data_IF_999452391251
#
_entry.id   IF_999452391251
#
_cell.length_a   1.000
_cell.length_b   1.000
_cell.length_c   1.000
_cell.angle_alpha   90.00
_cell.angle_beta   90.00
_cell.angle_gamma   90.00
#
_symmetry.space_group_name_H-M   'P 1'
#
loop_
_entity.id
_entity.type
_entity.pdbx_description
1 polymer ?
#
# COMPACT_ATOMS: atom_id res chain seq x y z
N UNK A 1 29.32 17.32 8.36
CA UNK A 1 28.87 17.92 7.34
C UNK A 1 28.93 17.40 5.89
N UNK A 2 27.77 16.40 5.26
CA UNK A 2 27.69 15.58 4.46
C UNK A 2 26.07 15.68 4.29
N UNK A 3 25.27 16.05 5.00
CA UNK A 3 23.89 16.11 5.11
C UNK A 3 22.86 16.55 4.16
N UNK A 4 23.40 18.25 3.62
CA UNK A 4 22.67 19.13 2.73
C UNK A 4 22.54 17.76 1.53
N UNK A 5 23.48 17.36 0.90
CA UNK A 5 23.66 16.84 -0.55
C UNK A 5 22.62 15.40 -0.38
N UNK A 6 22.81 14.70 0.84
CA UNK A 6 21.75 13.78 0.86
C UNK A 6 20.41 13.93 1.24
N UNK A 7 20.10 15.13 2.00
CA UNK A 7 18.51 15.39 2.03
C UNK A 7 18.12 15.77 1.07
N UNK A 8 18.60 16.97 0.38
CA UNK A 8 18.50 16.93 -1.70
C UNK A 8 18.23 15.70 -2.26
N UNK A 9 18.63 14.67 -2.09
CA UNK A 9 18.39 13.49 -2.93
C UNK A 9 17.17 12.86 -2.47
N UNK A 10 16.93 12.80 -0.90
CA UNK A 10 15.43 12.35 -0.19
C UNK A 10 14.77 13.52 -0.55
N UNK A 11 14.24 13.90 -0.51
CA UNK A 11 13.68 15.23 -1.64
C UNK A 11 13.18 15.18 -2.69
N UNK A 12 14.25 15.42 -3.19
CA UNK A 12 13.81 15.34 -4.78
C UNK A 12 13.23 14.17 -5.05
N UNK A 13 14.15 13.02 -4.78
CA UNK A 13 14.04 11.46 -5.75
C UNK A 13 13.41 10.75 -4.90
N UNK A 14 13.79 10.49 -3.98
CA UNK A 14 12.68 9.89 -2.80
C UNK A 14 11.46 9.55 -2.47
N UNK A 15 11.18 11.16 -1.98
CA UNK A 15 10.19 11.20 -1.38
C UNK A 15 8.78 10.73 -2.42
N UNK A 16 8.76 11.58 -3.94
CA UNK A 16 8.22 11.55 -4.68
C UNK A 16 7.39 10.07 -4.91
N UNK A 17 8.65 9.34 -5.26
CA UNK A 17 8.81 7.67 -5.76
C UNK A 17 7.71 7.14 -4.74
N UNK A 18 8.35 7.10 -3.29
CA UNK A 18 7.47 6.90 -2.30
C UNK A 18 6.19 7.01 -2.03
N UNK A 19 5.73 8.17 -2.26
CA UNK A 19 4.07 9.08 -2.47
C UNK A 19 3.32 7.95 -3.73
N UNK A 20 3.86 8.23 -4.81
CA UNK A 20 3.79 7.34 -5.73
C UNK A 20 2.91 5.88 -5.75
N UNK A 21 4.25 5.24 -4.96
CA UNK A 21 3.66 3.74 -4.42
C UNK A 21 2.94 3.42 -3.22
N UNK A 22 2.75 4.50 -2.54
CA UNK A 22 2.13 4.80 -1.47
C UNK A 22 0.27 5.27 -2.06
N UNK A 23 0.42 5.71 -3.02
CA UNK A 23 -1.43 6.03 -3.47
C UNK A 23 -1.71 4.89 -4.23
N UNK A 24 -0.29 4.35 -4.88
CA UNK A 24 -0.82 2.79 -5.53
C UNK A 24 -1.41 1.73 -4.44
N UNK A 25 -0.69 1.92 -3.46
CA UNK A 25 -1.15 0.70 -2.27
C UNK A 25 -2.22 1.34 -1.94
N UNK A 26 -2.65 1.96 -1.67
CA UNK A 26 -4.01 3.42 -1.25
C UNK A 26 -5.23 2.60 -1.74
N UNK A 27 -4.77 3.09 -3.04
CA UNK A 27 -5.85 2.54 -4.26
C UNK A 27 -6.06 1.29 -4.00
N UNK A 28 -5.38 0.43 -4.00
CA UNK A 28 -5.12 -0.81 -4.16
C UNK A 28 -6.08 -1.44 -2.93
N UNK A 29 -5.50 -1.01 -1.94
CA UNK A 29 -6.22 -1.09 -0.45
C UNK A 29 -7.78 -1.04 -0.60
N UNK A 30 -8.58 0.32 -1.03
CA UNK A 30 -9.51 0.75 -0.97
C UNK A 30 -10.74 0.00 -2.09
N UNK A 31 -10.09 0.13 -3.01
CA UNK A 31 -10.26 -0.95 -4.67
C UNK A 31 -10.49 -2.51 -4.16
N UNK A 32 -9.73 -2.85 -3.48
CA UNK A 32 -9.80 -4.04 -2.95
C UNK A 32 -11.01 -4.64 -1.73
N UNK A 33 -10.98 -3.96 -1.16
CA UNK A 33 -12.45 -3.57 -0.34
C UNK A 33 -13.91 -3.91 -1.17
N UNK A 34 -14.19 -2.98 -2.29
CA UNK A 34 -15.10 -3.14 -3.07
C UNK A 34 -14.98 -4.43 -4.06
N UNK A 35 -13.65 -5.01 -4.21
CA UNK A 35 -13.88 -5.81 -6.03
C UNK A 35 -13.85 -6.98 -5.69
N UNK A 36 -13.45 -7.42 -3.92
CA UNK A 36 -13.02 -8.84 -3.52
C UNK A 36 -14.13 -9.21 -3.78
N UNK A 37 -15.18 -9.33 -3.40
CA UNK A 37 -16.36 -10.08 -3.19
C UNK A 37 -16.88 -10.14 -4.67
N UNK A 38 -16.85 -9.70 -5.61
CA UNK A 38 -16.92 -9.21 -7.33
C UNK A 38 -16.06 -10.50 -8.22
N UNK A 39 -14.84 -10.43 -7.78
CA UNK A 39 -13.93 -10.89 -8.20
C UNK A 39 -14.05 -12.46 -7.94
N UNK A 40 -14.56 -12.82 -6.84
CA UNK A 40 -14.80 -14.19 -6.74
C UNK A 40 -15.75 -14.71 -6.98
N UNK A 41 -17.18 -13.77 -6.59
CA UNK A 41 -18.38 -14.07 -7.18
C UNK A 41 -18.40 -14.85 -9.09
N UNK A 42 -17.52 -14.23 -9.77
CA UNK A 42 -17.02 -14.01 -11.30
C UNK A 42 -16.45 -15.42 -11.43
N UNK A 43 -15.33 -15.74 -10.73
CA UNK A 43 -14.19 -17.14 -11.14
C UNK A 43 -14.96 -18.34 -10.09
N UNK A 44 -15.13 -18.20 -9.24
CA UNK A 44 -14.84 -19.22 -8.08
C UNK A 44 -16.52 -19.69 -7.41
N UNK A 45 -17.24 -19.41 -8.36
CA UNK A 45 -19.00 -19.50 -7.68
C UNK A 45 -19.76 -20.95 -7.70
N UNK A 46 -18.85 -21.65 -8.46
CA UNK A 46 -18.61 -23.08 -8.24
C UNK A 46 -17.98 -24.08 -6.98
N UNK A 47 -17.14 -22.80 -6.29
CA UNK A 47 -15.97 -23.91 -5.67
C UNK A 47 -16.32 -24.14 -4.29
N UNK A 48 -16.15 -24.90 -4.09
CA UNK A 48 -16.23 -26.43 -2.49
C UNK A 48 -15.72 -25.24 -1.13
N UNK A 49 -14.93 -23.71 -1.53
CA UNK A 49 -14.45 -22.65 -0.40
C UNK A 49 -15.46 -22.15 -0.18
N UNK A 50 -15.94 -21.45 0.84
CA UNK A 50 -16.44 -20.57 1.50
C UNK A 50 -16.35 -19.40 0.95
N UNK A 51 -17.21 -18.29 -0.17
CA UNK A 51 -17.33 -17.13 -0.47
C UNK A 51 -16.68 -16.42 0.06
N UNK A 52 -17.12 -16.36 1.69
CA UNK A 52 -16.94 -15.45 2.52
C UNK A 52 -15.75 -15.40 3.17
N UNK A 53 -15.09 -16.83 3.03
CA UNK A 53 -13.37 -16.38 3.92
C UNK A 53 -12.86 -16.16 2.89
N UNK A 54 -12.95 -16.50 1.35
CA UNK A 54 -11.89 -16.51 0.00
C UNK A 54 -12.09 -14.37 0.28
N UNK A 55 -13.33 -14.00 0.34
CA UNK A 55 -13.67 -12.61 0.15
C UNK A 55 -12.71 -11.91 1.19
N UNK A 56 -13.19 -12.22 2.31
CA UNK A 56 -12.61 -11.72 3.46
C UNK A 56 -10.95 -11.64 3.31
N UNK A 57 -9.86 -13.00 2.87
CA UNK A 57 -8.91 -12.94 2.73
C UNK A 57 -8.53 -11.73 1.58
N UNK A 58 -9.25 -11.88 0.82
CA UNK A 58 -8.98 -10.41 -0.34
C UNK A 58 -8.53 -9.43 -0.01
N UNK A 59 -9.78 -9.29 0.94
CA UNK A 59 -10.20 -7.87 1.60
C UNK A 59 -8.93 -7.54 3.11
N UNK A 60 -8.39 -8.58 3.53
CA UNK A 60 -7.31 -8.22 4.24
C UNK A 60 -5.90 -7.91 3.47
N UNK A 61 -5.93 -9.17 2.13
CA UNK A 61 -4.69 -9.10 1.41
C UNK A 61 -4.59 -7.58 1.13
N UNK A 62 -5.58 -6.87 -0.13
CA UNK A 62 -5.20 -5.37 -0.23
C UNK A 62 -5.07 -4.99 0.84
N UNK A 63 -5.47 -4.40 2.07
CA UNK A 63 -4.44 -3.78 3.26
C UNK A 63 -3.25 -4.21 3.61
N UNK A 64 -2.76 -5.80 3.34
CA UNK A 64 -1.45 -5.92 3.43
C UNK A 64 -0.64 -5.26 2.17
N UNK A 65 -1.12 -5.00 0.62
CA UNK A 65 -0.68 -4.73 0.06
C UNK A 65 -0.20 -3.16 0.30
N UNK A 66 -0.95 -2.20 1.23
CA UNK A 66 -0.81 -1.34 1.73
C UNK A 66 0.47 -0.98 2.12
N UNK A 67 0.58 -1.72 3.30
CA UNK A 67 2.13 -2.14 4.26
C UNK A 67 2.99 -2.26 3.48
N UNK A 68 2.98 -2.96 2.39
CA UNK A 68 3.93 -3.37 1.37
C UNK A 68 4.21 -2.33 0.36
N UNK A 69 3.61 -1.32 -0.25
CA UNK A 69 3.71 -0.27 -0.53
C UNK A 69 4.70 0.34 0.26
N UNK A 70 4.19 0.58 1.26
CA UNK A 70 5.04 1.35 2.31
C UNK A 70 6.23 0.97 2.57
N UNK A 71 6.88 -0.32 2.90
CA UNK A 71 7.84 -0.73 3.16
C UNK A 71 9.05 -0.86 1.90
N UNK A 72 7.87 -1.04 0.91
CA UNK A 72 8.98 -1.70 -0.16
C UNK A 72 9.99 -0.78 -1.00
N UNK A 73 9.66 0.88 -0.92
CA UNK A 73 10.80 1.35 -1.10
C UNK A 73 11.77 2.07 -0.68
N UNK A 74 11.32 1.82 1.12
CA UNK A 74 12.02 1.76 2.00
C UNK A 74 13.26 1.18 2.44
N UNK A 75 12.78 -0.69 2.61
CA UNK A 75 13.64 -1.68 2.01
C UNK A 75 14.74 -1.05 0.96
N UNK A 76 14.73 -1.07 -0.17
CA UNK A 76 15.45 -0.72 -1.25
C UNK A 76 15.60 0.10 -0.96
N UNK A 77 15.19 1.55 -0.48
CA UNK A 77 16.50 2.86 -0.10
C UNK A 77 17.46 2.49 0.51
N UNK A 78 17.11 1.64 1.89
CA UNK A 78 18.05 1.22 3.17
C UNK A 78 19.03 0.55 2.96
N UNK A 79 18.92 -0.62 1.65
CA UNK A 79 19.69 -1.59 0.95
C UNK A 79 20.68 -0.86 0.17
N UNK A 80 20.13 0.19 -0.74
CA UNK A 80 21.01 0.85 -2.16
C UNK A 80 22.22 1.77 -1.33
N UNK A 81 22.07 2.35 0.38
CA UNK A 81 23.15 2.88 1.11
C UNK A 81 23.65 1.77 1.65
N UNK A 82 23.25 0.60 2.63
CA UNK A 82 24.56 0.16 2.93
C UNK A 82 25.76 -0.08 2.53
N UNK A 83 27.31 0.07 3.27
CA UNK A 83 28.51 -0.63 2.84
C UNK A 83 28.30 -2.21 3.40
N UNK A 84 29.56 -2.64 3.75
CA UNK A 84 29.15 -4.08 3.98
C UNK A 84 29.09 -4.40 5.70
N UNK A 85 30.13 -3.31 6.28
CA UNK A 85 29.59 -3.33 7.84
C UNK A 85 27.55 -3.76 7.80
N UNK A 86 27.15 -2.05 7.27
CA UNK A 86 25.54 -2.08 7.45
C UNK A 86 25.10 -3.10 7.01
N UNK A 87 25.57 -3.77 5.91
CA UNK A 87 24.27 -5.02 5.39
C UNK A 87 24.54 -6.19 6.41
N UNK A 88 26.15 -6.43 7.31
CA UNK A 88 25.64 -7.32 7.93
C UNK A 88 24.95 -6.77 9.67
N UNK A 89 24.95 -5.71 10.03
CA UNK A 89 24.60 -5.46 11.52
C UNK A 89 22.68 -5.40 10.84
N UNK A 90 22.20 -4.86 10.19
CA UNK A 90 20.72 -5.18 9.38
C UNK A 90 20.22 -6.35 9.10
N UNK A 91 21.13 -7.17 8.68
CA UNK A 91 21.26 -8.97 8.52
C UNK A 91 20.73 -9.10 9.64
N UNK A 92 21.58 -8.99 10.93
CA UNK A 92 21.11 -9.65 12.28
C UNK A 92 20.24 -9.20 12.55
N UNK A 93 19.64 -7.98 12.48
CA UNK A 93 18.20 -7.73 13.10
C UNK A 93 17.22 -8.46 12.24
N UNK A 94 17.16 -8.80 11.09
CA UNK A 94 16.53 -9.35 10.07
C UNK A 94 16.09 -10.59 10.26
N UNK A 95 17.14 -11.28 10.91
CA UNK A 95 17.47 -12.47 11.50
C UNK A 95 16.50 -12.91 12.85
N UNK A 96 16.33 -12.21 13.97
CA UNK A 96 15.74 -11.74 14.64
C UNK A 96 13.80 -11.44 14.48
N UNK A 97 14.40 -10.66 13.58
CA UNK A 97 12.36 -10.50 13.21
C UNK A 97 12.02 -11.68 12.45
N UNK A 98 13.08 -12.34 11.60
CA UNK A 98 12.48 -13.47 10.71
C UNK A 98 11.68 -14.51 12.02
N UNK A 99 12.77 -14.72 12.97
CA UNK A 99 12.38 -15.82 14.11
C UNK A 99 11.33 -15.32 14.33
N UNK A 100 10.50 -14.38 15.04
CA UNK A 100 9.97 -13.67 15.54
C UNK A 100 8.32 -13.66 14.68
N UNK A 101 9.12 -13.39 13.22
CA UNK A 101 7.96 -13.85 12.53
C UNK A 101 7.57 -15.43 12.31
N UNK A 102 8.33 -16.39 12.17
CA UNK A 102 7.80 -17.46 12.39
C UNK A 102 6.79 -18.20 13.22
N UNK A 103 7.15 -17.50 14.71
CA UNK A 103 7.08 -17.70 15.64
C UNK A 103 5.34 -17.03 15.53
N UNK A 104 5.17 -15.79 15.40
CA UNK A 104 4.11 -15.19 15.21
C UNK A 104 2.94 -15.69 14.07
N UNK A 105 3.62 -16.00 13.37
CA UNK A 105 3.01 -17.18 12.16
C UNK A 105 2.51 -17.71 12.65
N UNK A 106 2.94 -18.68 13.20
CA UNK A 106 2.72 -19.91 13.92
C UNK A 106 0.96 -20.00 14.58
N UNK A 107 1.51 -18.97 16.17
CA UNK A 107 0.34 -18.84 16.54
C UNK A 107 -0.90 -18.01 16.12
N UNK A 108 -0.57 -16.88 14.87
CA UNK A 108 -1.94 -16.18 14.46
C UNK A 108 -2.44 -17.56 13.70
N UNK A 109 -1.87 -18.41 12.90
CA UNK A 109 -2.41 -19.28 11.61
C UNK A 109 -3.30 -20.34 12.55
N UNK A 110 -3.00 -20.54 13.96
CA UNK A 110 -3.53 -21.37 14.58
C UNK A 110 -4.69 -20.71 15.46
N UNK A 111 -4.46 -19.12 15.29
CA UNK A 111 -5.83 -18.77 16.34
C UNK A 111 -7.15 -17.98 14.43
N UNK A 112 -6.47 -17.77 13.59
CA UNK A 112 -7.15 -16.96 12.51
C UNK A 112 -7.26 -18.14 11.28
N UNK A 113 -6.46 -19.20 11.34
CA UNK A 113 -6.48 -19.75 9.57
C UNK A 113 -5.20 -18.89 8.93
N UNK A 114 -6.17 -18.76 8.07
CA UNK A 114 -5.63 -18.73 6.52
C UNK A 114 -5.24 -17.01 6.54
N UNK A 115 -5.95 -16.10 7.24
CA UNK A 115 -6.08 -15.02 7.95
C UNK A 115 -4.81 -14.29 8.43
N UNK A 116 -4.57 -15.54 9.56
CA UNK A 116 -3.34 -15.58 10.48
C UNK A 116 -2.00 -15.06 9.63
N UNK A 117 -1.63 -15.89 8.37
CA UNK A 117 -0.89 -15.70 7.49
C UNK A 117 -0.21 -14.06 7.20
N UNK A 118 -1.76 -13.75 6.73
CA UNK A 118 -1.56 -11.97 6.57
C UNK A 118 -1.59 -11.20 7.47
N UNK A 119 -2.05 -11.37 8.18
CA UNK A 119 -1.82 -10.64 10.23
C UNK A 119 -0.48 -10.62 10.65
N UNK A 120 0.21 -11.85 10.70
CA UNK A 120 1.56 -12.06 10.88
C UNK A 120 2.59 -11.41 9.90
N UNK A 121 2.47 -11.10 8.98
CA UNK A 121 3.19 -10.02 7.71
C UNK A 121 2.82 -8.63 8.01
N UNK A 122 1.47 -8.49 8.36
CA UNK A 122 1.68 -7.12 8.25
C UNK A 122 2.37 -6.61 9.75
N UNK A 123 2.23 -7.31 10.73
CA UNK A 123 2.91 -7.02 11.99
C UNK A 123 4.03 -7.04 11.73
N UNK A 124 4.90 -7.77 10.80
CA UNK A 124 6.50 -7.98 10.57
C UNK A 124 6.88 -6.44 9.80
N UNK A 125 6.12 -6.23 8.46
CA UNK A 125 6.32 -5.03 8.07
C UNK A 125 6.14 -3.85 9.05
N UNK A 126 5.35 -3.45 10.13
CA UNK A 126 5.33 -2.22 10.62
C UNK A 126 6.28 -1.96 11.66
N UNK A 127 7.09 -3.31 11.78
CA UNK A 127 8.90 -3.37 12.46
C UNK A 127 9.35 -2.96 11.45
N UNK A 128 9.51 -3.46 10.75
CA UNK A 128 10.59 -3.35 9.36
C UNK A 128 10.11 -2.00 9.05
N UNK A 129 9.22 -1.19 8.34
CA UNK A 129 8.88 0.17 8.91
C UNK A 129 9.67 0.90 9.32
N UNK A 130 9.23 0.75 10.92
CA UNK A 130 10.09 1.28 11.76
C UNK A 130 11.78 1.23 11.86
N UNK A 131 12.33 0.01 11.29
CA UNK A 131 13.45 0.37 11.32
C UNK A 131 14.18 0.68 10.73
N UNK A 132 13.10 0.73 8.81
CA UNK A 132 13.76 2.02 7.96
C UNK A 132 13.50 3.03 8.12
N UNK A 133 12.36 3.60 8.68
CA UNK A 133 12.75 4.87 9.24
C UNK A 133 13.47 5.40 10.58
N UNK A 134 13.84 4.94 10.93
CA UNK A 134 14.86 4.87 12.14
C UNK A 134 16.14 5.05 11.25
N UNK A 135 16.63 4.58 10.43
CA UNK A 135 17.84 4.37 9.51
C UNK A 135 17.89 5.37 9.06
N UNK A 136 16.51 5.79 8.32
CA UNK A 136 16.38 6.54 6.94
C UNK A 136 16.79 8.05 7.80
N UNK A 137 16.21 8.20 8.56
CA UNK A 137 16.40 9.73 9.95
C UNK A 137 17.81 9.59 10.23
N UNK A 138 18.51 8.97 10.31
CA UNK A 138 20.10 8.91 11.04
C UNK A 138 20.80 8.90 10.07
N UNK A 139 20.49 8.80 9.01
CA UNK A 139 21.64 8.42 7.74
C UNK A 139 21.32 9.81 7.18
N UNK A 140 20.14 10.32 7.08
CA UNK A 140 20.02 11.62 6.08
C UNK A 140 19.57 12.76 6.77
N UNK A 141 19.81 12.44 8.27
CA UNK A 141 19.61 13.78 9.23
C UNK A 141 18.40 14.22 9.55
N UNK A 142 17.23 13.66 9.27
CA UNK A 142 15.70 14.06 9.35
C UNK A 142 15.23 13.90 10.40
N UNK A 143 14.20 14.64 10.28
CA UNK A 143 12.82 14.52 11.29
C UNK A 143 12.36 13.69 10.86
N UNK A 144 11.40 12.77 12.06
CA UNK A 144 10.24 12.06 12.17
C UNK A 144 9.17 12.64 11.05
N UNK A 145 8.95 13.48 11.64
CA UNK A 145 7.79 14.18 10.22
C UNK A 145 8.12 14.42 9.25
N UNK A 146 9.45 14.37 8.50
CA UNK A 146 9.94 14.67 7.39
C UNK A 146 9.76 13.59 6.98
N UNK A 147 10.58 11.94 7.59
CA UNK A 147 10.07 11.10 6.37
C UNK A 147 9.22 10.35 6.62
N UNK A 148 8.01 10.67 7.82
CA UNK A 148 6.63 9.95 7.68
C UNK A 148 5.65 11.29 6.93
N UNK A 149 6.15 12.27 6.57
CA UNK A 149 5.25 13.59 5.71
C UNK A 149 4.45 12.87 4.27
N UNK A 150 5.05 11.66 3.61
CA UNK A 150 4.27 11.66 2.53
C UNK A 150 3.14 10.78 2.67
N UNK A 151 2.66 10.24 4.18
CA UNK A 151 1.44 9.89 4.79
C UNK A 151 0.30 10.98 4.84
N UNK A 152 0.72 11.79 5.25
CA UNK A 152 0.37 13.32 5.92
C UNK A 152 0.12 14.30 5.09
N UNK A 153 1.28 14.45 4.15
CA UNK A 153 1.47 15.96 3.03
C UNK A 153 0.69 15.35 2.13
N UNK A 154 -0.80 14.75 2.13
CA UNK A 154 -1.91 14.22 0.87
C UNK A 154 -2.49 15.48 0.18
N UNK A 155 -2.55 16.15 -0.72
CA UNK A 155 -3.02 17.44 -1.14
C UNK A 155 -4.65 17.53 -1.21
N UNK A 156 -5.47 18.33 -0.98
CA UNK A 156 -6.90 17.99 -0.09
C UNK A 156 -7.66 17.64 -1.33
N UNK A 157 -7.38 17.78 -2.78
CA UNK A 157 -7.85 17.79 -3.98
C UNK A 157 -7.92 16.10 -4.24
N UNK A 158 -6.51 15.59 -4.01
CA UNK A 158 -6.55 14.36 -4.33
C UNK A 158 -7.17 13.55 -2.99
N UNK A 159 -7.27 14.03 -1.58
CA UNK A 159 -8.09 13.48 -0.91
C UNK A 159 -9.37 13.44 -0.71
N UNK A 160 -10.03 14.25 -1.27
CA UNK A 160 -11.15 14.53 -1.59
C UNK A 160 -12.18 13.80 -2.88
N UNK A 161 -11.31 13.79 -4.22
CA UNK A 161 -11.46 12.67 -4.86
C UNK A 161 -11.08 11.32 -4.69
N UNK A 162 -10.34 11.08 -3.93
CA UNK A 162 -10.47 9.14 -2.95
C UNK A 162 -11.34 9.81 -2.54
N UNK A 163 -12.25 10.16 -1.51
CA UNK A 163 -13.09 9.74 -0.62
C UNK A 163 -14.52 9.72 -1.74
N UNK A 164 -14.74 11.10 -2.20
CA UNK A 164 -15.68 11.00 -3.35
C UNK A 164 -16.01 10.03 -4.31
N UNK A 165 -14.91 9.36 -5.20
CA UNK A 165 -14.83 8.12 -5.67
C UNK A 165 -15.10 6.64 -4.53
N UNK A 166 -14.56 6.89 -3.15
CA UNK A 166 -14.84 5.73 -2.43
C UNK A 166 -16.57 5.65 -2.09
N UNK A 167 -16.94 6.87 -2.20
CA UNK A 167 -18.29 6.82 -1.35
C UNK A 167 -19.84 6.55 -2.88
N UNK A 168 -18.83 6.78 -3.69
CA UNK A 168 -19.91 7.06 -4.78
C UNK A 168 -19.65 5.45 -5.75
N UNK A 169 -18.62 4.55 -5.15
CA UNK A 169 -18.23 3.11 -5.42
C UNK A 169 -19.16 2.13 -4.78
N UNK A 170 -19.62 2.91 -3.03
CA UNK A 170 -20.06 2.11 -2.23
C UNK A 170 -21.61 2.51 -2.56
N UNK A 171 -22.15 3.27 -3.23
CA UNK A 171 -23.22 3.39 -3.05
C UNK A 171 -23.78 3.10 -4.37
N UNK A 172 -23.11 3.28 -5.58
CA UNK A 172 -23.13 1.95 -6.80
C UNK A 172 -22.95 0.63 -6.40
N UNK A 173 -22.64 0.02 -5.78
CA UNK A 173 -22.14 -1.19 -5.10
C UNK A 173 -24.03 -1.45 -4.47
N UNK A 174 -24.59 -0.46 -3.25
CA UNK A 174 -25.97 -1.04 -2.56
C UNK A 174 -26.99 -0.74 -3.93
N UNK A 175 -26.67 -0.13 -5.06
CA UNK A 175 -27.73 0.44 -5.90
C UNK A 175 -27.98 -1.30 -6.62
N UNK A 176 -26.48 -1.59 -7.44
CA UNK A 176 -26.84 -2.66 -8.17
C UNK A 176 -27.18 -4.12 -7.98
N UNK A 177 -27.01 -3.97 -6.29
CA UNK A 177 -27.29 -4.81 -5.78
C UNK A 177 -28.82 -5.57 -5.66
N UNK A 178 -29.58 -4.45 -6.39
CA UNK A 178 -30.83 -4.48 -6.06
C UNK A 178 -31.81 -4.41 -7.54
N UNK A 179 -31.43 -4.40 -8.73
CA UNK A 179 -31.68 -4.37 -9.44
C UNK A 179 -31.33 -4.66 -10.87
N UNK A 180 -30.43 -5.86 -10.70
CA UNK A 180 -29.98 -6.67 -11.43
C UNK A 180 -29.76 -8.14 -11.58
N UNK A 181 -29.60 -9.16 -12.50
CA UNK A 181 -28.58 -10.25 -12.48
C UNK A 181 -27.16 -9.96 -12.40
N UNK A 182 -26.56 -10.88 -11.21
CA UNK A 182 -25.53 -11.33 -10.72
C UNK A 182 -24.34 -10.93 -11.46
N UNK A 183 -24.05 -11.31 -12.77
CA UNK A 183 -23.06 -11.21 -13.86
C UNK A 183 -23.44 -9.32 -13.98
N UNK A 184 -24.34 -9.41 -14.55
CA UNK A 184 -24.04 -8.02 -14.68
C UNK A 184 -24.17 -6.88 -13.77
N UNK A 185 -24.00 -6.69 -12.44
CA UNK A 185 -23.46 -6.60 -11.29
C UNK A 185 -22.65 -6.18 -11.32
N UNK A 186 -21.71 -7.33 -11.67
CA UNK A 186 -20.33 -7.29 -11.49
C UNK A 186 -19.64 -6.83 -12.42
N UNK A 187 -20.58 -6.64 -14.06
CA UNK A 187 -19.66 -6.06 -14.47
C UNK A 187 -19.67 -4.31 -14.36
N UNK A 188 -21.17 -4.25 -13.58
CA UNK A 188 -21.48 -2.12 -13.92
C UNK A 188 -20.25 -1.57 -12.59
N UNK A 189 -20.24 -2.97 -11.80
CA UNK A 189 -19.25 -2.58 -10.66
C UNK A 189 -18.25 -2.33 -10.86
N UNK A 190 -17.64 -3.15 -11.35
CA UNK A 190 -16.18 -3.00 -12.24
C UNK A 190 -15.75 -1.97 -13.26
N UNK A 191 -16.63 -1.90 -14.19
CA UNK A 191 -16.65 -0.30 -14.84
C UNK A 191 -16.69 0.78 -14.18
N UNK A 192 -17.62 0.93 -12.75
CA UNK A 192 -17.79 2.06 -11.63
C UNK A 192 -16.17 2.31 -11.44
N UNK A 193 -16.07 0.70 -10.91
CA UNK A 193 -14.35 1.28 -10.34
C UNK A 193 -12.89 1.86 -11.06
N UNK A 194 -13.68 0.95 -12.44
CA UNK A 194 -12.22 1.26 -13.66
C UNK A 194 -12.28 2.90 -14.05
N UNK A 195 -13.81 3.40 -13.81
CA UNK A 195 -13.78 5.08 -14.12
C UNK A 195 -13.56 5.77 -12.84
N UNK A 196 -13.63 5.33 -12.05
CA UNK A 196 -13.15 6.04 -10.16
C UNK A 196 -11.49 6.00 -10.25
N UNK A 197 -10.70 4.82 -10.96
CA UNK A 197 -9.93 4.39 -10.78
C UNK A 197 -8.67 5.67 -11.37
N UNK A 198 -9.87 5.88 -13.12
CA UNK A 198 -8.78 6.66 -13.81
C UNK A 198 -9.25 8.34 -13.15
N UNK A 199 -10.41 8.66 -12.52
CA UNK A 199 -10.36 10.21 -11.99
C UNK A 199 -9.12 9.93 -10.77
N UNK A 200 -8.99 9.37 -9.89
CA UNK A 200 -8.28 9.00 -8.90
C UNK A 200 -6.31 8.92 -9.60
N UNK A 201 -6.22 8.55 -10.64
CA UNK A 201 -4.90 8.89 -11.35
C UNK A 201 -4.63 9.81 -11.71
N UNK A 202 -5.50 10.51 -12.25
CA UNK A 202 -5.63 12.05 -13.09
C UNK A 202 -5.66 13.13 -12.06
N UNK A 203 -6.31 12.98 -10.85
CA UNK A 203 -6.76 13.54 -10.38
C UNK A 203 -4.67 13.92 -9.54
N UNK A 204 -4.42 12.59 -9.30
CA UNK A 204 -2.97 12.31 -8.79
C UNK A 204 -2.07 13.25 -9.82
N UNK A 205 -2.24 12.65 -10.87
CA UNK A 205 -1.32 13.38 -11.97
C UNK A 205 -1.26 15.38 -11.92
N UNK A 206 -2.42 15.31 -12.51
CA UNK A 206 -2.67 16.81 -11.78
C UNK A 206 -2.32 17.62 -10.81
N UNK A 207 -2.79 17.20 -9.23
CA UNK A 207 -2.86 17.80 -8.43
C UNK A 207 -1.25 17.54 -7.30
N UNK A 208 -0.60 16.55 -8.27
CA UNK A 208 0.60 16.45 -6.88
C UNK A 208 1.89 16.30 -7.17
N UNK A 209 2.23 17.95 -6.37
CA UNK A 209 3.54 18.62 -7.06
C UNK A 209 4.62 17.74 -6.98
N UNK A 210 4.65 16.96 -6.24
CA UNK A 210 5.69 15.95 -5.90
C UNK A 210 6.04 14.96 -7.66
N UNK A 211 4.84 14.39 -8.21
CA UNK A 211 4.82 13.56 -9.04
C UNK A 211 4.71 14.14 -9.94
N UNK A 212 4.02 14.96 -10.18
CA UNK A 212 4.58 16.07 -11.64
C UNK A 212 5.75 16.67 -11.89
N UNK A 213 6.82 16.72 -10.82
CA UNK A 213 8.25 17.19 -10.70
C UNK A 213 8.61 16.07 -11.19
N UNK A 214 8.57 14.83 -10.41
CA UNK A 214 9.08 13.47 -10.89
C UNK A 214 9.08 13.02 -12.83
N UNK A 215 7.62 12.70 -13.01
CA UNK A 215 7.31 13.48 -14.30
C UNK A 215 8.46 13.79 -15.04
N UNK A 216 8.83 15.36 -15.33
CA UNK A 216 8.38 16.09 -15.77
C UNK A 216 10.27 16.14 -15.65
N UNK A 217 11.23 15.71 -14.87
CA UNK A 217 12.10 15.46 -14.76
C UNK A 217 12.95 14.36 -15.49
N UNK A 218 12.14 13.43 -15.83
CA UNK A 218 12.90 12.58 -16.84
C UNK A 218 12.98 13.02 -18.54
N UNK A 219 12.67 14.06 -18.47
CA UNK A 219 11.61 14.46 -20.31
C UNK A 219 13.14 15.49 -20.17
N UNK A 220 13.82 15.95 -19.58
CA UNK A 220 15.02 16.42 -19.99
C UNK A 220 16.37 15.71 -19.66
#
# INVERSE_FOLDING_TARGET
GNSLPRQIFYRKHFKPIQRLVFYLGLLSAIYGQILSQTFFYIFFRNSAHSLSTLTLLMKVFSVYILFLSINGPFEALVYSTFNDKGVNSSSRQLCVLSVAHIAGLSVLTYMYGVLGLLYANIITYCFRINLCIKYVREYFSLKWIEVLSFLFDIPRKIFMAIIFTTLFMILAQSLFIIDSEPILQCIKLMAVCGICAVINIYTIYEYDPLIYLLLKSREL
#
